data_IF_412242217669
#
_entry.id   IF_412242217669
#
_cell.length_a   1.000
_cell.length_b   1.000
_cell.length_c   1.000
_cell.angle_alpha   90.00
_cell.angle_beta   90.00
_cell.angle_gamma   90.00
#
_symmetry.space_group_name_H-M   'P 1'
#
loop_
_entity.id
_entity.type
_entity.pdbx_description
1 polymer ?
2 non-polymer ?
3 non-polymer ?
4 non-polymer ?
5 water ?
#
# COMPACT_ATOMS: atom_id res chain seq x y z
N UNK A 7 15.81 5.34 18.69
CA UNK A 7 16.36 5.77 17.41
C UNK A 7 15.59 5.14 16.25
N UNK A 8 14.40 5.67 15.97
CA UNK A 8 13.61 5.21 14.82
C UNK A 8 14.02 5.96 13.56
N UNK A 9 14.37 5.21 12.52
CA UNK A 9 14.86 5.80 11.29
C UNK A 9 13.69 6.16 10.38
N UNK A 10 13.56 7.44 10.07
CA UNK A 10 12.49 7.91 9.21
C UNK A 10 13.06 8.62 8.01
N UNK A 11 12.46 8.40 6.84
CA UNK A 11 12.92 9.11 5.66
C UNK A 11 12.57 10.59 5.77
N UNK A 12 13.39 11.42 5.15
CA UNK A 12 13.19 12.87 5.19
C UNK A 12 13.02 13.43 3.79
N UNK A 13 13.18 12.59 2.78
CA UNK A 13 12.95 12.97 1.41
C UNK A 13 12.08 11.91 0.73
N UNK A 14 11.24 12.34 -0.21
CA UNK A 14 10.38 11.43 -0.94
C UNK A 14 11.12 10.62 -2.00
N UNK A 15 10.74 9.36 -2.14
CA UNK A 15 11.25 8.54 -3.23
C UNK A 15 10.22 8.57 -4.36
N UNK A 16 10.59 9.15 -5.49
CA UNK A 16 9.70 9.24 -6.67
C UNK A 16 9.98 8.10 -7.64
N UNK A 17 8.95 7.67 -8.37
CA UNK A 17 9.13 6.61 -9.36
C UNK A 17 10.13 7.00 -10.44
N UNK A 18 10.23 8.29 -10.76
CA UNK A 18 11.17 8.73 -11.79
C UNK A 18 12.62 8.80 -11.30
N UNK A 19 12.84 8.45 -10.05
CA UNK A 19 14.21 8.40 -9.53
C UNK A 19 14.77 6.98 -9.46
N UNK A 20 13.97 5.97 -9.80
CA UNK A 20 14.45 4.59 -9.76
C UNK A 20 15.28 4.25 -10.99
N UNK A 21 16.39 3.54 -10.77
CA UNK A 21 17.07 2.88 -11.88
C UNK A 21 16.37 1.54 -12.10
N UNK A 22 16.97 0.67 -12.90
CA UNK A 22 16.34 -0.60 -13.20
C UNK A 22 16.20 -1.50 -11.96
N UNK A 23 17.18 -1.45 -11.06
CA UNK A 23 17.18 -2.36 -9.92
C UNK A 23 17.46 -1.71 -8.57
N UNK A 24 17.73 -0.40 -8.58
CA UNK A 24 18.08 0.26 -7.34
C UNK A 24 17.70 1.74 -7.38
N UNK A 25 17.96 2.41 -6.26
CA UNK A 25 17.88 3.86 -6.21
C UNK A 25 18.95 4.35 -5.25
N UNK A 26 19.33 5.61 -5.37
CA UNK A 26 20.35 6.19 -4.51
C UNK A 26 19.82 6.51 -3.12
N UNK A 27 20.55 6.08 -2.09
CA UNK A 27 20.17 6.32 -0.70
C UNK A 27 19.93 7.79 -0.40
N UNK A 28 20.74 8.66 -1.00
CA UNK A 28 20.66 10.10 -0.73
C UNK A 28 19.24 10.64 -0.90
N UNK A 29 18.46 10.06 -1.81
CA UNK A 29 17.10 10.52 -2.07
C UNK A 29 16.21 10.49 -0.82
N UNK A 30 16.47 9.54 0.07
CA UNK A 30 15.63 9.36 1.24
C UNK A 30 15.95 10.33 2.38
N UNK A 31 17.06 11.04 2.25
CA UNK A 31 17.39 12.12 3.18
C UNK A 31 17.73 11.67 4.60
N UNK A 32 18.11 10.41 4.76
CA UNK A 32 18.35 9.84 6.08
C UNK A 32 19.81 9.49 6.28
N UNK A 33 20.46 10.17 7.21
CA UNK A 33 21.85 9.84 7.54
C UNK A 33 22.04 8.39 7.99
N UNK A 34 21.17 7.87 8.90
CA UNK A 34 21.28 6.44 9.23
C UNK A 34 21.29 5.51 8.02
N UNK A 35 20.46 5.76 7.02
CA UNK A 35 20.47 4.91 5.83
C UNK A 35 21.73 5.13 5.00
N UNK A 36 22.14 6.39 4.87
CA UNK A 36 23.34 6.74 4.11
C UNK A 36 24.60 6.08 4.66
N UNK A 37 24.68 5.91 5.97
CA UNK A 37 25.88 5.36 6.58
C UNK A 37 25.76 3.87 6.90
N UNK A 38 24.59 3.28 6.64
CA UNK A 38 24.39 1.86 6.86
C UNK A 38 25.41 1.05 6.06
N UNK A 39 25.93 -0.04 6.65
CA UNK A 39 26.97 -0.82 5.99
C UNK A 39 26.43 -1.66 4.85
N UNK A 40 27.32 -2.06 3.95
CA UNK A 40 26.98 -2.93 2.85
C UNK A 40 26.24 -4.16 3.37
N UNK A 41 25.12 -4.49 2.73
CA UNK A 41 24.37 -5.67 3.09
C UNK A 41 23.31 -5.50 4.15
N UNK A 42 23.27 -4.33 4.79
CA UNK A 42 22.21 -4.07 5.77
C UNK A 42 20.84 -4.17 5.11
N UNK A 43 19.89 -4.79 5.80
CA UNK A 43 18.54 -4.96 5.29
C UNK A 43 17.55 -4.24 6.19
N UNK A 44 16.66 -3.47 5.57
CA UNK A 44 15.63 -2.74 6.29
C UNK A 44 14.24 -3.16 5.87
N UNK A 45 13.33 -3.23 6.83
CA UNK A 45 11.92 -3.38 6.54
C UNK A 45 11.24 -2.01 6.61
N UNK A 46 10.34 -1.76 5.68
CA UNK A 46 9.60 -0.51 5.61
C UNK A 46 8.25 -0.68 6.27
N UNK A 47 7.71 0.39 6.85
CA UNK A 47 6.35 0.35 7.40
C UNK A 47 5.29 0.75 6.38
N UNK A 48 5.74 1.03 5.15
CA UNK A 48 4.88 1.43 4.05
C UNK A 48 5.32 0.63 2.83
N UNK A 49 4.36 0.21 1.98
CA UNK A 49 4.73 -0.57 0.81
C UNK A 49 5.46 0.23 -0.24
N UNK A 50 6.48 -0.39 -0.84
CA UNK A 50 7.15 0.15 -2.01
C UNK A 50 6.64 -0.57 -3.24
N UNK A 51 5.82 0.11 -4.02
CA UNK A 51 5.28 -0.50 -5.24
C UNK A 51 6.21 -0.27 -6.41
N UNK A 52 6.47 -1.34 -7.13
CA UNK A 52 7.37 -1.35 -8.26
C UNK A 52 6.64 -1.84 -9.50
N UNK A 53 6.43 -0.93 -10.45
CA UNK A 53 5.92 -1.32 -11.76
C UNK A 53 6.98 -2.13 -12.49
N UNK A 54 6.55 -3.22 -13.11
CA UNK A 54 7.46 -4.09 -13.85
C UNK A 54 6.82 -4.46 -15.18
N UNK A 55 7.56 -5.15 -16.02
CA UNK A 55 7.02 -5.64 -17.28
C UNK A 55 7.49 -7.04 -17.57
N UNK A 56 6.56 -7.92 -17.92
CA UNK A 56 6.92 -9.26 -18.35
C UNK A 56 7.08 -9.35 -19.87
N UNK A 57 6.85 -8.23 -20.55
CA UNK A 57 6.97 -8.19 -22.00
C UNK A 57 5.98 -7.24 -22.64
N UNK A 58 6.19 -7.00 -23.93
CA UNK A 58 5.24 -6.30 -24.79
C UNK A 58 5.01 -4.86 -24.37
N UNK A 59 5.93 -4.29 -23.58
CA UNK A 59 5.76 -2.95 -23.08
C UNK A 59 4.59 -2.78 -22.12
N UNK A 60 4.10 -3.88 -21.57
CA UNK A 60 3.00 -3.85 -20.63
C UNK A 60 3.50 -3.62 -19.20
N UNK A 61 2.77 -2.80 -18.45
CA UNK A 61 3.06 -2.56 -17.05
C UNK A 61 2.20 -3.45 -16.16
N UNK A 62 2.83 -4.09 -15.18
CA UNK A 62 2.16 -4.74 -14.04
C UNK A 62 2.78 -4.17 -12.76
N UNK A 63 2.17 -4.44 -11.61
CA UNK A 63 2.63 -3.82 -10.37
C UNK A 63 2.93 -4.85 -9.28
N UNK A 64 4.11 -4.70 -8.66
CA UNK A 64 4.55 -5.55 -7.56
C UNK A 64 4.67 -4.73 -6.27
N UNK A 65 4.71 -5.42 -5.13
CA UNK A 65 4.94 -4.76 -3.84
C UNK A 65 6.15 -5.35 -3.13
N UNK A 66 6.95 -4.47 -2.53
CA UNK A 66 8.10 -4.85 -1.71
C UNK A 66 8.08 -4.11 -0.38
N UNK A 67 8.64 -4.75 0.63
CA UNK A 67 8.69 -4.19 1.98
C UNK A 67 10.12 -4.12 2.53
N UNK A 68 11.09 -4.53 1.72
CA UNK A 68 12.47 -4.65 2.19
C UNK A 68 13.47 -4.02 1.22
N UNK A 69 14.51 -3.43 1.81
CA UNK A 69 15.60 -2.80 1.08
C UNK A 69 16.92 -3.35 1.57
N UNK A 70 17.85 -3.56 0.64
CA UNK A 70 19.20 -4.01 0.98
C UNK A 70 20.20 -2.95 0.55
N UNK A 71 21.09 -2.56 1.47
CA UNK A 71 22.09 -1.54 1.24
C UNK A 71 23.27 -2.04 0.39
N UNK A 72 23.65 -1.21 -0.58
CA UNK A 72 24.88 -1.39 -1.34
C UNK A 72 25.77 -0.19 -1.06
N UNK A 73 26.93 -0.47 -0.47
CA UNK A 73 27.82 0.59 0.01
C UNK A 73 28.26 1.52 -1.11
N UNK A 74 28.35 2.80 -0.78
CA UNK A 74 28.71 3.80 -1.77
C UNK A 74 30.19 3.93 -2.06
N UNK A 75 30.52 4.93 -2.87
CA UNK A 75 31.91 5.25 -3.21
C UNK A 75 32.08 6.77 -3.26
N UNK A 76 33.23 7.24 -3.71
CA UNK A 76 33.52 8.67 -3.72
C UNK A 76 32.45 9.51 -4.44
N UNK A 77 31.99 9.02 -5.57
CA UNK A 77 30.99 9.73 -6.37
C UNK A 77 29.59 9.69 -5.77
N UNK A 78 29.31 8.63 -5.03
CA UNK A 78 27.98 8.42 -4.42
C UNK A 78 28.19 7.86 -3.01
N UNK A 79 28.61 8.71 -2.06
CA UNK A 79 29.04 8.19 -0.77
C UNK A 79 27.95 7.45 -0.01
N UNK A 80 26.70 7.89 -0.17
CA UNK A 80 25.60 7.27 0.54
C UNK A 80 25.16 5.93 -0.05
N UNK A 81 25.65 5.60 -1.25
CA UNK A 81 25.34 4.32 -1.84
C UNK A 81 23.93 4.16 -2.35
N UNK A 82 23.48 2.91 -2.43
CA UNK A 82 22.24 2.55 -3.10
C UNK A 82 21.45 1.56 -2.27
N UNK A 83 20.16 1.46 -2.57
CA UNK A 83 19.34 0.35 -2.07
C UNK A 83 18.72 -0.42 -3.22
N UNK A 84 18.69 -1.74 -3.11
CA UNK A 84 17.82 -2.58 -3.93
C UNK A 84 16.60 -2.99 -3.13
N UNK A 85 15.43 -2.97 -3.77
CA UNK A 85 14.22 -3.54 -3.18
C UNK A 85 14.21 -5.06 -3.38
N UNK A 86 13.54 -5.77 -2.49
CA UNK A 86 13.43 -7.20 -2.60
C UNK A 86 12.73 -7.80 -1.42
N UNK A 87 12.98 -9.09 -1.21
CA UNK A 87 12.33 -9.89 -0.20
C UNK A 87 13.31 -10.32 0.87
N UNK A 88 12.98 -10.04 2.12
CA UNK A 88 13.72 -10.57 3.26
C UNK A 88 12.98 -11.75 3.85
N UNK A 89 13.66 -12.89 3.89
CA UNK A 89 13.17 -14.11 4.54
C UNK A 89 13.74 -14.11 5.95
N UNK A 90 12.88 -13.83 6.94
CA UNK A 90 13.33 -13.67 8.32
C UNK A 90 13.71 -14.98 9.01
N UNK A 91 13.32 -16.10 8.41
CA UNK A 91 13.67 -17.42 8.93
C UNK A 91 15.06 -17.82 8.45
N UNK A 92 15.21 -17.90 7.13
CA UNK A 92 16.49 -18.31 6.53
C UNK A 92 17.53 -17.20 6.53
N UNK A 93 17.10 -15.99 6.91
CA UNK A 93 17.97 -14.82 6.95
C UNK A 93 18.56 -14.54 5.58
N UNK A 94 17.71 -14.50 4.56
CA UNK A 94 18.18 -14.25 3.19
C UNK A 94 17.43 -13.10 2.55
N UNK A 95 18.14 -12.33 1.74
CA UNK A 95 17.53 -11.29 0.92
C UNK A 95 17.59 -11.72 -0.53
N UNK A 96 16.48 -11.54 -1.23
CA UNK A 96 16.42 -11.82 -2.66
C UNK A 96 15.98 -10.55 -3.39
N UNK A 97 16.76 -10.10 -4.37
CA UNK A 97 16.42 -8.89 -5.11
C UNK A 97 15.06 -9.07 -5.78
N UNK A 98 14.31 -7.98 -5.88
CA UNK A 98 13.02 -8.00 -6.54
C UNK A 98 13.11 -7.83 -8.03
N UNK A 99 11.96 -7.65 -8.65
CA UNK A 99 11.85 -7.51 -10.09
C UNK A 99 12.38 -6.15 -10.53
N UNK A 100 12.89 -6.06 -11.75
CA UNK A 100 13.34 -4.79 -12.30
C UNK A 100 12.18 -3.82 -12.47
N UNK A 101 12.46 -2.55 -12.22
CA UNK A 101 11.50 -1.49 -12.45
C UNK A 101 11.40 -1.18 -13.93
N UNK A 102 10.16 -1.06 -14.43
CA UNK A 102 9.91 -0.73 -15.82
C UNK A 102 9.38 0.70 -15.94
N UNK A 103 10.14 1.54 -16.63
CA UNK A 103 9.76 2.94 -16.82
C UNK A 103 9.19 3.12 -18.21
N UNK A 104 7.95 3.58 -18.31
CA UNK A 104 7.26 3.72 -19.57
C UNK A 104 6.67 5.12 -19.58
N UNK A 105 5.35 5.23 -19.47
CA UNK A 105 4.72 6.54 -19.46
C UNK A 105 3.90 6.82 -18.20
N UNK A 106 4.24 6.17 -17.10
CA UNK A 106 3.42 6.29 -15.90
C UNK A 106 3.40 7.70 -15.36
N UNK A 107 2.27 8.10 -14.76
CA UNK A 107 2.27 9.39 -14.06
C UNK A 107 3.31 9.39 -12.94
N UNK A 108 3.87 10.56 -12.68
CA UNK A 108 4.83 10.72 -11.61
C UNK A 108 4.16 10.38 -10.28
N UNK A 109 4.86 9.67 -9.41
CA UNK A 109 4.31 9.23 -8.13
C UNK A 109 5.38 9.28 -7.06
N UNK A 110 4.99 9.67 -5.86
CA UNK A 110 5.79 9.41 -4.68
C UNK A 110 5.54 7.97 -4.25
N UNK A 111 6.55 7.13 -4.40
CA UNK A 111 6.43 5.73 -4.00
C UNK A 111 6.54 5.60 -2.47
N UNK A 112 7.51 6.30 -1.87
CA UNK A 112 7.66 6.32 -0.41
C UNK A 112 7.72 7.76 0.06
N UNK A 113 6.75 8.17 0.88
CA UNK A 113 6.73 9.57 1.29
C UNK A 113 7.65 9.82 2.49
N UNK A 114 7.88 11.10 2.72
CA UNK A 114 8.60 11.55 3.91
C UNK A 114 7.95 10.97 5.15
N UNK A 115 8.77 10.44 6.06
CA UNK A 115 8.25 9.89 7.29
C UNK A 115 8.10 8.38 7.28
N UNK A 116 8.51 7.73 6.19
CA UNK A 116 8.52 6.27 6.12
C UNK A 116 9.53 5.73 7.13
N UNK A 117 9.11 4.77 7.94
CA UNK A 117 9.95 4.20 8.98
C UNK A 117 10.66 2.96 8.47
N UNK A 118 11.97 2.93 8.69
CA UNK A 118 12.84 1.86 8.20
C UNK A 118 13.45 1.17 9.40
N UNK A 119 13.34 -0.14 9.46
CA UNK A 119 13.82 -0.90 10.61
C UNK A 119 14.82 -1.94 10.16
N UNK A 120 16.02 -1.91 10.71
CA UNK A 120 17.02 -2.89 10.30
C UNK A 120 16.62 -4.28 10.81
N UNK A 121 16.66 -5.26 9.92
CA UNK A 121 16.20 -6.61 10.26
C UNK A 121 17.24 -7.72 10.13
N UNK A 122 18.39 -7.44 9.52
CA UNK A 122 19.46 -8.44 9.49
C UNK A 122 20.33 -8.36 10.74
N UNK A 123 21.18 -9.36 10.95
CA UNK A 123 22.10 -9.34 12.08
C UNK A 123 23.36 -8.53 11.74
N UNK B 7 -4.18 17.07 18.00
CA UNK B 7 -5.05 15.91 17.87
C UNK B 7 -4.91 15.27 16.50
N UNK B 8 -4.73 13.95 16.47
CA UNK B 8 -4.62 13.23 15.19
C UNK B 8 -5.97 13.14 14.49
N UNK B 9 -5.99 13.45 13.20
CA UNK B 9 -7.22 13.34 12.42
C UNK B 9 -7.32 11.96 11.79
N UNK B 10 -8.35 11.23 12.15
CA UNK B 10 -8.58 9.89 11.59
C UNK B 10 -9.88 9.88 10.81
N UNK B 11 -9.89 9.18 9.69
CA UNK B 11 -11.12 9.00 8.95
C UNK B 11 -12.08 8.12 9.75
N UNK B 12 -13.37 8.34 9.55
CA UNK B 12 -14.41 7.62 10.28
C UNK B 12 -15.32 6.86 9.34
N UNK B 13 -15.12 7.05 8.04
CA UNK B 13 -15.87 6.32 7.03
C UNK B 13 -14.92 5.87 5.93
N UNK B 14 -15.21 4.72 5.34
CA UNK B 14 -14.35 4.16 4.29
C UNK B 14 -14.51 4.89 2.96
N UNK B 15 -13.41 5.06 2.25
CA UNK B 15 -13.46 5.57 0.89
C UNK B 15 -13.43 4.39 -0.07
N UNK B 16 -14.51 4.23 -0.83
CA UNK B 16 -14.63 3.15 -1.80
C UNK B 16 -14.27 3.65 -3.19
N UNK B 17 -13.70 2.77 -4.02
CA UNK B 17 -13.35 3.14 -5.38
C UNK B 17 -14.54 3.60 -6.21
N UNK B 18 -15.71 3.03 -5.95
CA UNK B 18 -16.91 3.42 -6.70
C UNK B 18 -17.49 4.77 -6.28
N UNK B 19 -16.85 5.43 -5.31
CA UNK B 19 -17.24 6.78 -4.93
C UNK B 19 -16.37 7.87 -5.54
N UNK B 20 -15.29 7.49 -6.24
CA UNK B 20 -14.42 8.48 -6.84
C UNK B 20 -15.04 9.08 -8.10
N UNK B 21 -14.92 10.39 -8.25
CA UNK B 21 -15.11 10.99 -9.56
C UNK B 21 -13.80 10.88 -10.33
N UNK B 22 -13.71 11.46 -11.51
CA UNK B 22 -12.49 11.34 -12.29
C UNK B 22 -11.29 11.99 -11.60
N UNK B 23 -11.52 13.07 -10.85
CA UNK B 23 -10.40 13.81 -10.28
C UNK B 23 -10.55 14.18 -8.81
N UNK B 24 -11.58 13.69 -8.14
CA UNK B 24 -11.78 14.05 -6.75
C UNK B 24 -12.66 13.02 -6.07
N UNK B 25 -12.82 13.18 -4.76
CA UNK B 25 -13.93 12.57 -4.05
C UNK B 25 -14.45 13.58 -3.03
N UNK B 26 -15.69 13.39 -2.60
CA UNK B 26 -16.32 14.28 -1.63
C UNK B 26 -15.80 14.03 -0.22
N UNK B 27 -15.45 15.11 0.47
CA UNK B 27 -14.94 15.02 1.83
C UNK B 27 -15.87 14.27 2.77
N UNK B 28 -17.17 14.49 2.61
CA UNK B 28 -18.16 13.91 3.51
C UNK B 28 -17.99 12.40 3.67
N UNK B 29 -17.54 11.73 2.61
CA UNK B 29 -17.33 10.29 2.63
C UNK B 29 -16.41 9.80 3.74
N UNK B 30 -15.43 10.62 4.11
CA UNK B 30 -14.46 10.21 5.11
C UNK B 30 -14.97 10.35 6.54
N UNK B 31 -16.12 10.98 6.72
CA UNK B 31 -16.78 11.04 8.02
C UNK B 31 -16.07 11.86 9.08
N UNK B 32 -15.19 12.75 8.65
CA UNK B 32 -14.35 13.53 9.56
C UNK B 32 -14.70 15.02 9.54
N UNK B 33 -15.13 15.56 10.67
CA UNK B 33 -15.42 16.99 10.76
C UNK B 33 -14.18 17.85 10.53
N UNK B 34 -13.04 17.52 11.16
CA UNK B 34 -11.85 18.31 10.84
C UNK B 34 -11.53 18.37 9.35
N UNK B 35 -11.72 17.28 8.61
CA UNK B 35 -11.50 17.33 7.17
C UNK B 35 -12.58 18.15 6.45
N UNK B 36 -13.83 17.95 6.85
CA UNK B 36 -14.94 18.68 6.26
C UNK B 36 -14.77 20.20 6.35
N UNK B 37 -14.13 20.69 7.41
CA UNK B 37 -14.01 22.13 7.62
C UNK B 37 -12.58 22.64 7.48
N UNK B 38 -11.69 21.77 7.01
CA UNK B 38 -10.32 22.17 6.74
C UNK B 38 -10.32 23.34 5.76
N UNK B 39 -9.37 24.26 5.93
CA UNK B 39 -9.27 25.43 5.04
C UNK B 39 -9.08 25.03 3.58
N UNK B 40 -9.65 25.81 2.67
CA UNK B 40 -9.45 25.65 1.23
C UNK B 40 -7.95 25.56 0.95
N UNK B 41 -7.55 24.52 0.22
CA UNK B 41 -6.15 24.35 -0.15
C UNK B 41 -5.27 23.63 0.85
N UNK B 42 -5.81 23.29 2.02
CA UNK B 42 -5.04 22.51 2.99
C UNK B 42 -4.59 21.19 2.37
N UNK B 43 -3.35 20.81 2.64
CA UNK B 43 -2.78 19.56 2.13
C UNK B 43 -2.50 18.61 3.28
N UNK B 44 -2.93 17.35 3.11
CA UNK B 44 -2.76 16.33 4.12
C UNK B 44 -1.94 15.17 3.56
N UNK B 45 -1.08 14.61 4.41
CA UNK B 45 -0.42 13.36 4.09
C UNK B 45 -1.13 12.23 4.81
N UNK B 46 -1.28 11.11 4.10
CA UNK B 46 -1.93 9.92 4.63
C UNK B 46 -0.91 8.94 5.18
N UNK B 47 -1.30 8.16 6.18
CA UNK B 47 -0.44 7.08 6.67
C UNK B 47 -0.70 5.73 5.96
N UNK B 48 -1.59 5.76 4.96
CA UNK B 48 -1.94 4.59 4.17
C UNK B 48 -1.96 5.04 2.72
N UNK B 49 -1.50 4.18 1.78
CA UNK B 49 -1.49 4.60 0.39
C UNK B 49 -2.89 4.68 -0.21
N UNK B 50 -3.13 5.70 -1.01
CA UNK B 50 -4.33 5.78 -1.82
C UNK B 50 -4.00 5.31 -3.23
N UNK B 51 -4.56 4.17 -3.61
CA UNK B 51 -4.35 3.59 -4.93
C UNK B 51 -5.38 4.09 -5.93
N UNK B 52 -4.89 4.64 -7.03
CA UNK B 52 -5.74 5.20 -8.06
C UNK B 52 -5.48 4.47 -9.38
N UNK B 53 -6.46 3.70 -9.83
CA UNK B 53 -6.40 3.07 -11.14
C UNK B 53 -6.55 4.13 -12.22
N UNK B 54 -5.74 4.02 -13.27
CA UNK B 54 -5.76 4.97 -14.36
C UNK B 54 -5.62 4.20 -15.68
N UNK B 55 -5.82 4.89 -16.79
CA UNK B 55 -5.60 4.26 -18.09
C UNK B 55 -4.98 5.24 -19.06
N UNK B 56 -3.91 4.82 -19.71
CA UNK B 56 -3.25 5.66 -20.71
C UNK B 56 -3.72 5.31 -22.12
N UNK B 57 -4.54 4.27 -22.25
CA UNK B 57 -5.02 3.87 -23.56
C UNK B 57 -5.58 2.46 -23.58
N UNK B 58 -6.28 2.15 -24.66
CA UNK B 58 -6.84 0.83 -24.98
C UNK B 58 -7.70 0.18 -23.90
N UNK B 59 -8.17 1.00 -22.96
CA UNK B 59 -8.96 0.48 -21.86
C UNK B 59 -8.15 -0.34 -20.87
N UNK B 60 -6.83 -0.27 -20.98
CA UNK B 60 -5.96 -1.00 -20.08
C UNK B 60 -5.79 -0.23 -18.77
N UNK B 61 -6.03 -0.91 -17.67
CA UNK B 61 -5.90 -0.31 -16.34
C UNK B 61 -4.48 -0.50 -15.80
N UNK B 62 -3.91 0.58 -15.26
CA UNK B 62 -2.68 0.51 -14.47
C UNK B 62 -2.97 1.19 -13.14
N UNK B 63 -2.05 1.11 -12.19
CA UNK B 63 -2.33 1.62 -10.85
C UNK B 63 -1.23 2.55 -10.35
N UNK B 64 -1.65 3.70 -9.83
CA UNK B 64 -0.75 4.70 -9.25
C UNK B 64 -0.97 4.77 -7.74
N UNK B 65 0.05 5.22 -7.02
CA UNK B 65 -0.07 5.47 -5.59
C UNK B 65 0.07 6.97 -5.26
N UNK B 66 -0.78 7.43 -4.36
CA UNK B 66 -0.73 8.79 -3.83
C UNK B 66 -0.78 8.76 -2.32
N UNK B 67 -0.11 9.75 -1.71
CA UNK B 67 -0.02 9.86 -0.28
C UNK B 67 -0.54 11.20 0.21
N UNK B 68 -1.00 12.04 -0.71
CA UNK B 68 -1.36 13.42 -0.38
C UNK B 68 -2.71 13.80 -0.94
N UNK B 69 -3.46 14.55 -0.15
CA UNK B 69 -4.77 15.08 -0.52
C UNK B 69 -4.78 16.58 -0.36
N UNK B 70 -5.41 17.28 -1.28
CA UNK B 70 -5.60 18.73 -1.16
C UNK B 70 -7.07 19.04 -1.05
N UNK B 71 -7.42 19.84 -0.05
CA UNK B 71 -8.81 20.24 0.17
C UNK B 71 -9.27 21.29 -0.82
N UNK B 72 -10.46 21.07 -1.38
CA UNK B 72 -11.17 22.03 -2.22
C UNK B 72 -12.44 22.42 -1.50
N UNK B 73 -12.59 23.71 -1.22
CA UNK B 73 -13.71 24.21 -0.43
C UNK B 73 -15.05 23.87 -1.06
N UNK B 74 -16.05 23.66 -0.22
CA UNK B 74 -17.37 23.32 -0.70
C UNK B 74 -18.18 24.46 -1.28
N UNK B 75 -19.40 24.12 -1.67
CA UNK B 75 -20.41 25.08 -2.06
C UNK B 75 -21.75 24.62 -1.51
N UNK B 76 -22.83 25.33 -1.85
CA UNK B 76 -24.13 25.02 -1.28
C UNK B 76 -24.56 23.58 -1.55
N UNK B 77 -24.20 23.08 -2.74
CA UNK B 77 -24.55 21.73 -3.12
C UNK B 77 -23.72 20.65 -2.44
N UNK B 78 -22.48 20.98 -2.10
CA UNK B 78 -21.55 20.05 -1.46
C UNK B 78 -20.84 20.77 -0.32
N UNK B 79 -21.53 20.91 0.82
CA UNK B 79 -21.06 21.84 1.86
C UNK B 79 -19.69 21.51 2.45
N UNK B 80 -19.33 20.24 2.49
CA UNK B 80 -18.03 19.83 3.05
C UNK B 80 -16.92 19.82 2.00
N UNK B 81 -17.26 20.06 0.74
CA UNK B 81 -16.24 20.13 -0.29
C UNK B 81 -15.64 18.78 -0.68
N UNK B 82 -14.40 18.84 -1.16
CA UNK B 82 -13.79 17.72 -1.85
C UNK B 82 -12.32 17.61 -1.50
N UNK B 83 -11.75 16.45 -1.82
CA UNK B 83 -10.30 16.30 -1.92
C UNK B 83 -9.90 15.87 -3.31
N UNK B 84 -8.76 16.38 -3.76
CA UNK B 84 -8.03 15.79 -4.88
C UNK B 84 -6.79 15.08 -4.36
N UNK B 85 -6.43 13.98 -4.98
CA UNK B 85 -5.19 13.30 -4.68
C UNK B 85 -4.09 13.88 -5.57
N UNK B 86 -2.86 13.77 -5.10
CA UNK B 86 -1.75 14.29 -5.86
C UNK B 86 -0.44 14.21 -5.11
N UNK B 87 0.52 15.00 -5.57
CA UNK B 87 1.87 15.01 -5.03
C UNK B 87 2.14 16.31 -4.29
N UNK B 88 2.51 16.19 -3.02
CA UNK B 88 3.00 17.31 -2.26
C UNK B 88 4.53 17.32 -2.29
N UNK B 89 5.10 18.41 -2.79
CA UNK B 89 6.53 18.66 -2.74
C UNK B 89 6.81 19.49 -1.50
N UNK B 90 7.40 18.86 -0.48
CA UNK B 90 7.64 19.50 0.82
C UNK B 90 8.82 20.47 0.82
N UNK B 91 9.58 20.46 -0.28
CA UNK B 91 10.73 21.32 -0.42
C UNK B 91 10.28 22.63 -1.07
N UNK B 92 9.59 22.51 -2.20
CA UNK B 92 9.11 23.67 -2.95
C UNK B 92 7.70 24.10 -2.52
N UNK B 93 7.09 23.34 -1.62
CA UNK B 93 5.77 23.64 -1.08
C UNK B 93 4.74 23.79 -2.19
N UNK B 94 4.64 22.77 -3.04
CA UNK B 94 3.67 22.78 -4.14
C UNK B 94 2.88 21.48 -4.16
N UNK B 95 1.62 21.58 -4.57
CA UNK B 95 0.77 20.41 -4.77
C UNK B 95 0.47 20.27 -6.25
N UNK B 96 0.65 19.08 -6.80
CA UNK B 96 0.35 18.80 -8.19
C UNK B 96 -0.72 17.71 -8.23
N UNK B 97 -1.86 17.99 -8.86
CA UNK B 97 -2.94 17.01 -8.93
C UNK B 97 -2.44 15.73 -9.60
N UNK B 98 -2.97 14.59 -9.16
CA UNK B 98 -2.58 13.31 -9.73
C UNK B 98 -3.37 12.94 -10.97
N UNK B 99 -3.16 11.70 -11.40
CA UNK B 99 -3.78 11.18 -12.60
C UNK B 99 -5.28 10.99 -12.40
N UNK B 100 -6.04 11.10 -13.48
CA UNK B 100 -7.46 10.84 -13.43
C UNK B 100 -7.74 9.38 -13.10
N UNK B 101 -8.75 9.16 -12.27
CA UNK B 101 -9.23 7.82 -11.97
C UNK B 101 -10.02 7.26 -13.13
N UNK B 102 -9.72 6.03 -13.50
CA UNK B 102 -10.39 5.35 -14.60
C UNK B 102 -11.30 4.28 -14.03
N UNK B 103 -12.61 4.46 -14.21
CA UNK B 103 -13.59 3.53 -13.67
C UNK B 103 -14.07 2.60 -14.78
N UNK B 104 -13.89 1.31 -14.60
CA UNK B 104 -14.30 0.34 -15.60
C UNK B 104 -14.92 -0.89 -14.95
N UNK B 105 -14.21 -2.01 -14.93
CA UNK B 105 -14.77 -3.25 -14.41
C UNK B 105 -14.03 -3.79 -13.19
N UNK B 106 -13.36 -2.92 -12.46
CA UNK B 106 -12.64 -3.36 -11.27
C UNK B 106 -13.57 -3.83 -10.17
N UNK B 107 -13.13 -4.81 -9.37
CA UNK B 107 -13.91 -5.17 -8.19
C UNK B 107 -14.03 -3.98 -7.25
N UNK B 108 -15.12 -3.95 -6.49
CA UNK B 108 -15.30 -2.91 -5.49
C UNK B 108 -14.20 -3.03 -4.45
N UNK B 109 -13.65 -1.91 -4.04
CA UNK B 109 -12.55 -1.88 -3.08
C UNK B 109 -12.68 -0.73 -2.11
N UNK B 110 -12.32 -0.96 -0.86
CA UNK B 110 -12.05 0.13 0.06
C UNK B 110 -10.63 0.61 -0.21
N UNK B 111 -10.52 1.81 -0.75
CA UNK B 111 -9.21 2.39 -1.00
C UNK B 111 -8.56 2.90 0.29
N UNK B 112 -9.33 3.59 1.13
CA UNK B 112 -8.84 4.06 2.43
C UNK B 112 -9.82 3.63 3.51
N UNK B 113 -9.37 2.78 4.44
CA UNK B 113 -10.29 2.27 5.46
C UNK B 113 -10.45 3.24 6.61
N UNK B 114 -11.47 2.96 7.42
CA UNK B 114 -11.72 3.70 8.64
C UNK B 114 -10.46 3.67 9.49
N UNK B 115 -10.08 4.81 10.04
CA UNK B 115 -8.89 4.91 10.87
C UNK B 115 -7.65 5.41 10.17
N UNK B 116 -7.77 5.74 8.89
CA UNK B 116 -6.66 6.34 8.16
C UNK B 116 -6.30 7.69 8.78
N UNK B 117 -5.02 7.90 9.06
CA UNK B 117 -4.56 9.11 9.71
C UNK B 117 -4.12 10.15 8.68
N UNK B 118 -4.64 11.36 8.82
CA UNK B 118 -4.40 12.46 7.90
C UNK B 118 -3.68 13.57 8.64
N UNK B 119 -2.51 13.95 8.15
CA UNK B 119 -1.68 14.93 8.83
C UNK B 119 -1.47 16.14 7.92
N UNK B 120 -1.84 17.33 8.41
CA UNK B 120 -1.66 18.52 7.60
C UNK B 120 -0.18 18.82 7.40
N UNK B 121 0.24 19.06 6.16
CA UNK B 121 1.64 19.24 5.87
C UNK B 121 1.99 20.58 5.21
N UNK B 122 0.97 21.33 4.76
CA UNK B 122 1.25 22.64 4.18
C UNK B 122 1.39 23.69 5.28
N UNK B 123 1.89 24.88 4.92
CA UNK B 123 2.22 25.93 5.88
C UNK B 123 3.31 25.48 6.86
N UNK C 7 -2.84 -6.20 24.19
CA UNK C 7 -2.48 -7.32 23.31
C UNK C 7 -2.82 -7.00 21.87
N UNK C 8 -1.97 -6.22 21.20
CA UNK C 8 -2.18 -6.07 19.76
C UNK C 8 -1.72 -7.35 19.05
N UNK C 9 -2.46 -7.76 18.02
CA UNK C 9 -2.11 -8.96 17.27
C UNK C 9 -1.25 -8.59 16.07
N UNK C 10 -0.02 -9.10 16.05
CA UNK C 10 0.88 -8.87 14.93
C UNK C 10 1.20 -10.18 14.25
N UNK C 11 1.28 -10.17 12.92
CA UNK C 11 1.68 -11.37 12.21
C UNK C 11 3.15 -11.68 12.52
N UNK C 12 3.48 -12.96 12.51
CA UNK C 12 4.84 -13.40 12.82
C UNK C 12 5.48 -14.13 11.64
N UNK C 13 4.71 -14.35 10.59
CA UNK C 13 5.21 -14.93 9.37
C UNK C 13 4.69 -14.14 8.17
N UNK C 14 5.49 -14.06 7.12
CA UNK C 14 5.12 -13.31 5.93
C UNK C 14 4.10 -14.05 5.08
N UNK C 15 3.15 -13.32 4.51
CA UNK C 15 2.23 -13.89 3.54
C UNK C 15 2.79 -13.63 2.15
N UNK C 16 3.13 -14.71 1.44
CA UNK C 16 3.66 -14.62 0.07
C UNK C 16 2.54 -14.84 -0.94
N UNK C 17 2.65 -14.18 -2.09
CA UNK C 17 1.65 -14.34 -3.13
C UNK C 17 1.52 -15.78 -3.61
N UNK C 18 2.62 -16.54 -3.58
CA UNK C 18 2.58 -17.92 -4.03
C UNK C 18 1.89 -18.86 -3.04
N UNK C 19 1.42 -18.33 -1.92
CA UNK C 19 0.67 -19.13 -0.95
C UNK C 19 -0.84 -18.91 -1.03
N UNK C 20 -1.29 -18.02 -1.89
CA UNK C 20 -2.72 -17.75 -2.01
C UNK C 20 -3.41 -18.82 -2.84
N UNK C 21 -4.57 -19.27 -2.37
CA UNK C 21 -5.47 -20.01 -3.23
C UNK C 21 -6.31 -18.98 -3.99
N UNK C 22 -7.38 -19.41 -4.63
CA UNK C 22 -8.15 -18.47 -5.43
C UNK C 22 -8.90 -17.44 -4.57
N UNK C 23 -9.37 -17.81 -3.39
CA UNK C 23 -10.05 -16.84 -2.53
C UNK C 23 -9.66 -16.84 -1.08
N UNK C 24 -8.65 -17.64 -0.72
CA UNK C 24 -8.23 -17.68 0.67
C UNK C 24 -6.77 -18.03 0.83
N UNK C 25 -6.32 -18.03 2.07
CA UNK C 25 -5.01 -18.56 2.40
C UNK C 25 -5.11 -19.16 3.80
N UNK C 26 -4.19 -20.07 4.12
CA UNK C 26 -4.20 -20.73 5.43
C UNK C 26 -3.80 -19.77 6.53
N UNK C 27 -4.57 -19.75 7.60
CA UNK C 27 -4.28 -18.93 8.77
C UNK C 27 -2.87 -19.15 9.30
N UNK C 28 -2.45 -20.41 9.32
CA UNK C 28 -1.18 -20.78 9.94
C UNK C 28 0.02 -20.03 9.34
N UNK C 29 -0.09 -19.62 8.08
CA UNK C 29 0.99 -18.89 7.41
C UNK C 29 1.38 -17.61 8.12
N UNK C 30 0.43 -16.99 8.80
CA UNK C 30 0.71 -15.71 9.46
C UNK C 30 1.46 -15.89 10.78
N UNK C 31 1.60 -17.16 11.20
CA UNK C 31 2.42 -17.50 12.36
C UNK C 31 1.90 -16.99 13.69
N UNK C 32 0.61 -16.65 13.74
CA UNK C 32 0.01 -16.05 14.93
C UNK C 32 -0.99 -16.99 15.59
N UNK C 33 -0.72 -17.36 16.84
CA UNK C 33 -1.69 -18.17 17.60
C UNK C 33 -3.03 -17.45 17.81
N UNK C 34 -3.02 -16.15 18.17
CA UNK C 34 -4.31 -15.45 18.26
C UNK C 34 -5.14 -15.53 16.97
N UNK C 35 -4.49 -15.42 15.82
CA UNK C 35 -5.23 -15.52 14.56
C UNK C 35 -5.68 -16.95 14.31
N UNK C 36 -4.81 -17.91 14.61
CA UNK C 36 -5.13 -19.33 14.43
C UNK C 36 -6.35 -19.76 15.25
N UNK C 37 -6.47 -19.26 16.47
CA UNK C 37 -7.59 -19.65 17.33
C UNK C 37 -8.83 -18.75 17.18
N UNK C 38 -8.72 -17.70 16.39
CA UNK C 38 -9.88 -16.83 16.14
C UNK C 38 -11.03 -17.66 15.58
N UNK C 39 -12.25 -17.42 16.08
CA UNK C 39 -13.38 -18.26 15.69
C UNK C 39 -13.85 -18.00 14.27
N UNK C 40 -14.55 -18.98 13.70
CA UNK C 40 -15.22 -18.82 12.42
C UNK C 40 -16.02 -17.52 12.43
N UNK C 41 -15.84 -16.71 11.40
CA UNK C 41 -16.60 -15.49 11.26
C UNK C 41 -15.90 -14.24 11.77
N UNK C 42 -14.82 -14.41 12.53
CA UNK C 42 -14.07 -13.25 13.03
C UNK C 42 -13.53 -12.43 11.85
N UNK C 43 -13.66 -11.10 11.95
CA UNK C 43 -13.17 -10.19 10.92
C UNK C 43 -12.10 -9.29 11.51
N UNK C 44 -10.99 -9.13 10.77
CA UNK C 44 -9.88 -8.29 11.18
C UNK C 44 -9.63 -7.20 10.14
N UNK C 45 -9.28 -6.02 10.64
CA UNK C 45 -8.74 -4.96 9.78
C UNK C 45 -7.21 -4.94 9.89
N UNK C 46 -6.56 -4.77 8.76
CA UNK C 46 -5.10 -4.71 8.68
C UNK C 46 -4.63 -3.27 8.71
N UNK C 47 -3.44 -3.04 9.25
CA UNK C 47 -2.85 -1.70 9.19
C UNK C 47 -1.99 -1.50 7.92
N UNK C 48 -1.89 -2.56 7.11
CA UNK C 48 -1.14 -2.54 5.86
C UNK C 48 -2.03 -3.06 4.74
N UNK C 49 -1.89 -2.51 3.52
CA UNK C 49 -2.73 -2.99 2.41
C UNK C 49 -2.36 -4.40 1.98
N UNK C 50 -3.38 -5.23 1.73
CA UNK C 50 -3.19 -6.53 1.10
C UNK C 50 -3.53 -6.40 -0.38
N UNK C 51 -2.52 -6.50 -1.22
CA UNK C 51 -2.70 -6.39 -2.66
C UNK C 51 -3.00 -7.75 -3.27
N UNK C 52 -4.10 -7.82 -3.99
CA UNK C 52 -4.55 -9.04 -4.64
C UNK C 52 -4.61 -8.84 -6.15
N UNK C 53 -3.75 -9.56 -6.88
CA UNK C 53 -3.79 -9.52 -8.33
C UNK C 53 -5.01 -10.29 -8.85
N UNK C 54 -5.66 -9.74 -9.86
CA UNK C 54 -6.82 -10.36 -10.47
C UNK C 54 -6.76 -10.18 -11.97
N UNK C 55 -7.64 -10.85 -12.70
CA UNK C 55 -7.69 -10.62 -14.13
C UNK C 55 -9.11 -10.51 -14.67
N UNK C 56 -9.26 -9.64 -15.66
CA UNK C 56 -10.51 -9.48 -16.39
C UNK C 56 -10.70 -10.61 -17.39
N UNK C 57 -9.64 -11.38 -17.63
CA UNK C 57 -9.73 -12.56 -18.46
C UNK C 57 -9.31 -12.38 -19.90
N UNK C 58 -8.59 -11.31 -20.21
CA UNK C 58 -8.14 -11.08 -21.59
C UNK C 58 -6.63 -11.16 -21.74
N UNK C 59 -5.95 -11.51 -20.66
CA UNK C 59 -4.52 -11.73 -20.71
C UNK C 59 -3.68 -10.97 -19.70
N UNK C 60 -4.29 -10.07 -18.92
CA UNK C 60 -3.51 -9.14 -18.09
C UNK C 60 -3.83 -9.21 -16.61
N UNK C 61 -2.82 -8.92 -15.79
CA UNK C 61 -2.94 -8.92 -14.35
C UNK C 61 -3.13 -7.49 -13.83
N UNK C 62 -4.26 -7.23 -13.18
CA UNK C 62 -4.49 -5.96 -12.51
C UNK C 62 -4.44 -6.18 -11.01
N UNK C 63 -4.48 -5.09 -10.23
CA UNK C 63 -4.27 -5.20 -8.80
C UNK C 63 -5.39 -4.52 -8.02
N UNK C 64 -5.90 -5.23 -7.01
CA UNK C 64 -6.90 -4.69 -6.10
C UNK C 64 -6.30 -4.57 -4.70
N UNK C 65 -6.90 -3.73 -3.87
CA UNK C 65 -6.46 -3.59 -2.49
C UNK C 65 -7.56 -4.00 -1.50
N UNK C 66 -7.16 -4.74 -0.47
CA UNK C 66 -8.04 -5.14 0.63
C UNK C 66 -7.41 -4.81 1.97
N UNK C 67 -8.27 -4.53 2.94
CA UNK C 67 -7.85 -4.16 4.29
C UNK C 67 -8.46 -5.07 5.35
N UNK C 68 -9.24 -6.05 4.91
CA UNK C 68 -10.01 -6.88 5.83
C UNK C 68 -9.87 -8.35 5.51
N UNK C 69 -9.83 -9.15 6.58
CA UNK C 69 -9.78 -10.61 6.49
C UNK C 69 -10.90 -11.19 7.33
N UNK C 70 -11.50 -12.29 6.86
CA UNK C 70 -12.50 -13.00 7.64
C UNK C 70 -12.08 -14.45 7.82
N UNK C 71 -12.19 -14.95 9.04
CA UNK C 71 -11.82 -16.32 9.39
C UNK C 71 -12.89 -17.33 8.97
N UNK C 72 -12.43 -18.42 8.35
CA UNK C 72 -13.30 -19.54 8.00
C UNK C 72 -12.77 -20.81 8.65
N UNK C 73 -13.65 -21.48 9.39
CA UNK C 73 -13.31 -22.70 10.12
C UNK C 73 -12.69 -23.77 9.24
N UNK C 74 -11.68 -24.45 9.78
CA UNK C 74 -10.90 -25.40 9.01
C UNK C 74 -11.43 -26.82 9.00
N UNK C 75 -10.52 -27.75 8.72
CA UNK C 75 -10.82 -29.17 8.75
C UNK C 75 -9.56 -29.92 9.19
N UNK C 76 -9.59 -31.25 9.13
CA UNK C 76 -8.48 -32.03 9.65
C UNK C 76 -7.16 -31.69 8.96
N UNK C 77 -7.22 -31.32 7.68
CA UNK C 77 -6.02 -30.98 6.94
C UNK C 77 -5.48 -29.60 7.25
N UNK C 78 -6.36 -28.68 7.63
CA UNK C 78 -5.99 -27.30 7.94
C UNK C 78 -6.75 -26.91 9.20
N UNK C 79 -6.28 -27.38 10.37
CA UNK C 79 -7.07 -27.24 11.59
C UNK C 79 -7.38 -25.79 11.99
N UNK C 80 -6.45 -24.88 11.73
CA UNK C 80 -6.63 -23.47 12.09
C UNK C 80 -7.46 -22.70 11.06
N UNK C 81 -7.81 -23.34 9.96
CA UNK C 81 -8.69 -22.70 8.99
C UNK C 81 -8.00 -21.68 8.10
N UNK C 82 -8.82 -20.83 7.49
CA UNK C 82 -8.39 -19.95 6.42
C UNK C 82 -8.88 -18.53 6.67
N UNK C 83 -8.19 -17.57 6.03
CA UNK C 83 -8.72 -16.22 5.89
C UNK C 83 -9.08 -15.95 4.45
N UNK C 84 -10.20 -15.27 4.26
CA UNK C 84 -10.54 -14.67 2.97
C UNK C 84 -10.37 -13.17 3.07
N UNK C 85 -9.79 -12.57 2.04
CA UNK C 85 -9.75 -11.11 1.93
C UNK C 85 -11.09 -10.61 1.42
N UNK C 86 -11.43 -9.38 1.78
CA UNK C 86 -12.69 -8.82 1.36
C UNK C 86 -12.93 -7.46 1.99
N UNK C 87 -14.19 -7.04 1.95
CA UNK C 87 -14.60 -5.72 2.42
C UNK C 87 -15.48 -5.86 3.65
N UNK C 88 -15.09 -5.18 4.72
CA UNK C 88 -15.94 -5.07 5.91
C UNK C 88 -16.68 -3.74 5.87
N UNK C 89 -18.01 -3.82 5.93
CA UNK C 89 -18.87 -2.65 6.10
C UNK C 89 -19.16 -2.52 7.60
N UNK C 90 -18.53 -1.52 8.22
CA UNK C 90 -18.62 -1.33 9.67
C UNK C 90 -19.96 -0.81 10.14
N UNK C 91 -20.73 -0.25 9.22
CA UNK C 91 -22.03 0.33 9.50
C UNK C 91 -23.07 -0.79 9.54
N UNK C 92 -23.15 -1.53 8.43
CA UNK C 92 -24.11 -2.60 8.28
C UNK C 92 -23.64 -3.93 8.87
N UNK C 93 -22.40 -3.95 9.36
CA UNK C 93 -21.78 -5.15 9.91
C UNK C 93 -21.78 -6.31 8.92
N UNK C 94 -21.32 -6.07 7.70
CA UNK C 94 -21.25 -7.13 6.70
C UNK C 94 -19.85 -7.28 6.12
N UNK C 95 -19.50 -8.53 5.82
CA UNK C 95 -18.28 -8.85 5.10
C UNK C 95 -18.63 -9.40 3.74
N UNK C 96 -17.95 -8.89 2.71
CA UNK C 96 -18.12 -9.38 1.35
C UNK C 96 -16.76 -9.86 0.83
N UNK C 97 -16.69 -11.12 0.40
CA UNK C 97 -15.45 -11.66 -0.12
C UNK C 97 -14.98 -10.82 -1.30
N UNK C 98 -13.66 -10.71 -1.43
CA UNK C 98 -13.06 -9.96 -2.52
C UNK C 98 -12.87 -10.76 -3.80
N UNK C 99 -12.12 -10.19 -4.71
CA UNK C 99 -11.91 -10.76 -6.04
C UNK C 99 -11.05 -12.01 -5.96
N UNK C 100 -11.28 -12.94 -6.89
CA UNK C 100 -10.42 -14.10 -7.02
C UNK C 100 -8.99 -13.69 -7.36
N UNK C 101 -8.03 -14.33 -6.69
CA UNK C 101 -6.64 -14.15 -7.02
C UNK C 101 -6.30 -14.84 -8.32
N UNK C 102 -5.57 -14.15 -9.19
CA UNK C 102 -5.15 -14.67 -10.48
C UNK C 102 -3.66 -14.94 -10.44
N UNK C 103 -3.31 -16.21 -10.51
CA UNK C 103 -1.92 -16.64 -10.46
C UNK C 103 -1.42 -16.90 -11.87
N UNK C 104 -0.40 -16.14 -12.29
CA UNK C 104 0.10 -16.23 -13.64
C UNK C 104 1.62 -16.33 -13.56
N UNK C 105 2.34 -15.28 -13.94
CA UNK C 105 3.79 -15.33 -13.93
C UNK C 105 4.41 -14.22 -13.07
N UNK C 106 3.65 -13.73 -12.09
CA UNK C 106 4.14 -12.61 -11.28
C UNK C 106 5.40 -12.99 -10.53
N UNK C 107 6.30 -12.02 -10.32
CA UNK C 107 7.41 -12.26 -9.40
C UNK C 107 6.90 -12.59 -8.00
N UNK C 108 7.66 -13.39 -7.27
CA UNK C 108 7.32 -13.70 -5.90
C UNK C 108 7.34 -12.41 -5.07
N UNK C 109 6.36 -12.26 -4.20
CA UNK C 109 6.22 -11.04 -3.39
C UNK C 109 5.72 -11.39 -2.01
N UNK C 110 6.21 -10.66 -1.02
CA UNK C 110 5.59 -10.65 0.29
C UNK C 110 4.45 -9.65 0.21
N UNK C 111 3.23 -10.16 0.31
CA UNK C 111 2.06 -9.31 0.29
C UNK C 111 1.85 -8.63 1.65
N UNK C 112 2.00 -9.39 2.73
CA UNK C 112 1.94 -8.82 4.08
C UNK C 112 3.15 -9.26 4.89
N UNK C 113 3.98 -8.29 5.32
CA UNK C 113 5.20 -8.68 6.02
C UNK C 113 4.96 -8.97 7.49
N UNK C 114 5.97 -9.58 8.10
CA UNK C 114 5.99 -9.79 9.53
C UNK C 114 5.75 -8.46 10.25
N UNK C 115 4.88 -8.47 11.25
CA UNK C 115 4.61 -7.28 12.03
C UNK C 115 3.36 -6.53 11.60
N UNK C 116 2.65 -7.07 10.62
CA UNK C 116 1.36 -6.50 10.23
C UNK C 116 0.39 -6.59 11.40
N UNK C 117 -0.26 -5.49 11.73
CA UNK C 117 -1.18 -5.45 12.86
C UNK C 117 -2.60 -5.74 12.42
N UNK C 118 -3.22 -6.71 13.10
CA UNK C 118 -4.56 -7.16 12.78
C UNK C 118 -5.48 -6.82 13.95
N UNK C 119 -6.54 -6.07 13.67
CA UNK C 119 -7.46 -5.61 14.69
C UNK C 119 -8.84 -6.20 14.47
N UNK C 120 -9.37 -6.91 15.47
CA UNK C 120 -10.70 -7.48 15.30
C UNK C 120 -11.76 -6.40 15.27
N UNK C 121 -12.67 -6.45 14.29
CA UNK C 121 -13.66 -5.40 14.08
C UNK C 121 -15.12 -5.86 14.09
N UNK C 122 -15.36 -7.16 13.99
CA UNK C 122 -16.73 -7.67 14.12
C UNK C 122 -17.10 -7.68 15.60
N UNK C 123 -18.39 -7.70 15.92
CA UNK C 123 -18.83 -7.62 17.30
C UNK C 123 -19.18 -8.99 17.87
X LIG D 1 -0.45 -5.09 -17.30
X LIG E 1 21.89 -9.73 -4.63
X LIG E 1 21.55 -8.68 -3.76
X LIG E 1 21.62 -11.10 -4.01
X LIG E 1 22.35 -11.25 -2.81
X LIG E 1 20.13 -11.23 -3.69
X LIG E 1 19.36 -11.33 -4.87
X LIG F 1 7.14 8.95 -14.00
X LIG F 1 7.38 10.32 -14.22
X LIG F 1 7.72 8.13 -15.16
X LIG F 1 6.86 8.24 -16.28
X LIG F 1 7.81 6.66 -14.74
X LIG F 1 9.04 6.40 -14.07
X LIG G 1 12.62 -11.50 -7.76
X LIG G 1 13.88 -11.73 -8.24
X LIG G 1 11.64 -11.60 -8.88
X LIG G 1 12.18 -10.95 -10.02
X LIG G 1 11.65 -11.35 -11.32
X LIG G 1 10.44 -12.25 -11.22
X LIG G 1 10.80 -13.54 -10.80
X LIG H 1 -3.79 -3.68 -16.87
X LIG I 1 -14.66 0.75 -10.12
X LIG I 1 -14.83 2.12 -9.84
X LIG I 1 -15.96 -0.03 -9.89
X LIG I 1 -16.10 -1.00 -10.89
X LIG I 1 -15.90 -0.71 -8.53
X LIG I 1 -17.20 -1.11 -8.14
X LIG J 1 2.31 -15.67 -8.46
X LIG J 1 1.36 -16.33 -7.65
X LIG J 1 3.61 -16.46 -8.52
X LIG J 1 4.10 -16.44 -9.85
X LIG J 1 4.62 -15.80 -7.58
X LIG J 1 5.82 -16.52 -7.60
#
# INVERSE_FOLDING_TARGET
>A
NPEETTAPIMTQGSLYNDSLSTNDFKSILLGSTPLDIAPDGAVFQLDRPLSIDYSLGTGDVDRAVYWHLKKFAGNAGTPAGWFRWGIWDNFNKTFTDGVAYYSDEQPRQILLPVGTVCTRVDSEN
>B
NPEETTAPIMTQGSLYNDSLSTNDFKSILLGSTPLDIAPDGAVFQLDRPLSIDYSLGTGDVDRAVYWHLKKFAGNAGTPAGWFRWGIWDNFNKTFTDGVAYYSDEQPRQILLPVGTVCTRVDSEN
>C
NPEETTAPIMTQGSLYNDSLSTNDFKSILLGSTPLDIAPDGAVFQLDRPLSIDYSLGTGDVDRAVYWHLKKFAGNAGTPAGWFRWGIWDNFNKTFTDGVAYYSDEQPRQILLPVGTVCTRVDSEN
>D hetero
1 CA CA
>E hetero
1 GOL C1 O1 C2 O2 C3 O3
>F hetero
1 GOL C1 O1 C2 O2 C3 O3
>G hetero
1 PEG C1 O1 C2 O2 C3 C4 O4
>H hetero
1 CA CA
>I hetero
1 GOL C1 O1 C2 O2 C3 O3
>J hetero
1 GOL C1 O1 C2 O2 C3 O3
#
